data_IF_830431755969
#
_entry.id   IF_830431755969
#
_cell.length_a   1.000
_cell.length_b   1.000
_cell.length_c   1.000
_cell.angle_alpha   90.00
_cell.angle_beta   90.00
_cell.angle_gamma   90.00
#
_symmetry.space_group_name_H-M   'P 1'
#
loop_
_entity.id
_entity.type
_entity.pdbx_description
1 polymer ?
#
# COMPACT_ATOMS: atom_id res chain seq x y z
N UNK A 1 19.03 -11.31 24.05
CA UNK A 1 18.15 -10.58 22.85
C UNK A 1 17.74 -11.14 21.74
N UNK A 2 17.91 -12.29 21.63
CA UNK A 2 17.27 -13.56 20.76
C UNK A 2 16.30 -13.91 21.27
N UNK A 3 15.71 -13.76 22.16
CA UNK A 3 13.74 -14.16 22.79
C UNK A 3 13.10 -12.79 22.14
N UNK A 4 13.26 -11.76 22.55
CA UNK A 4 12.61 -10.63 22.04
C UNK A 4 12.60 -10.68 20.50
N UNK A 5 13.47 -10.51 19.65
CA UNK A 5 13.51 -10.77 18.30
C UNK A 5 12.72 -11.80 18.30
N UNK A 6 12.84 -13.16 18.24
CA UNK A 6 11.86 -14.20 18.47
C UNK A 6 10.00 -13.90 18.52
N UNK A 7 10.04 -12.96 19.93
CA UNK A 7 8.59 -12.58 20.00
C UNK A 7 8.60 -11.55 18.98
N UNK A 8 9.48 -10.57 18.09
CA UNK A 8 8.91 -9.60 17.36
C UNK A 8 8.57 -10.43 15.76
N UNK A 9 9.11 -11.81 15.69
CA UNK A 9 8.83 -12.29 14.76
C UNK A 9 7.70 -12.67 14.74
N UNK A 10 7.52 -13.31 15.70
CA UNK A 10 5.79 -14.08 15.92
C UNK A 10 4.43 -13.79 16.03
N UNK A 11 4.96 -12.79 16.70
CA UNK A 11 3.53 -11.66 17.56
C UNK A 11 3.58 -11.30 16.45
N UNK A 12 1.89 -10.87 16.02
CA UNK A 12 1.18 -10.19 15.18
C UNK A 12 0.82 -8.52 15.80
N UNK A 13 0.44 -8.67 16.79
CA UNK A 13 0.29 -7.64 17.88
C UNK A 13 1.73 -6.23 17.86
N UNK A 14 2.58 -7.03 18.48
CA UNK A 14 4.06 -6.61 18.42
C UNK A 14 4.51 -5.72 16.67
N UNK A 15 4.64 -6.87 15.61
CA UNK A 15 4.76 -6.32 14.41
C UNK A 15 3.66 -4.34 14.38
N UNK A 16 2.30 -4.94 14.77
CA UNK A 16 1.21 -3.51 14.28
C UNK A 16 1.87 -2.28 15.18
N UNK A 17 1.93 -2.65 16.38
CA UNK A 17 3.07 -1.76 17.76
C UNK A 17 3.96 -1.30 16.92
N UNK A 18 5.14 -1.88 16.26
CA UNK A 18 6.16 -1.35 15.39
C UNK A 18 5.59 -0.67 14.17
N UNK A 19 5.20 -0.98 13.61
CA UNK A 19 4.37 -0.01 12.25
C UNK A 19 3.86 1.21 12.26
N UNK A 20 3.21 1.39 13.57
CA UNK A 20 2.41 2.49 13.81
C UNK A 20 2.86 3.45 15.11
N UNK A 21 4.66 3.13 15.22
CA UNK A 21 5.61 3.66 16.25
C UNK A 21 5.15 4.12 17.68
N UNK A 22 4.33 3.17 18.43
CA UNK A 22 3.68 3.86 19.13
C UNK A 22 3.56 2.04 20.08
N UNK A 23 4.27 2.05 21.37
CA UNK A 23 4.68 1.13 21.82
C UNK A 23 3.96 1.43 23.81
N UNK A 24 2.84 1.64 23.28
CA UNK A 24 2.16 1.90 24.91
C UNK A 24 1.11 1.10 24.98
N UNK A 25 1.43 0.99 26.11
CA UNK A 25 0.11 0.01 26.86
C UNK A 25 -1.31 0.34 26.14
N UNK A 26 -1.78 1.66 26.35
CA UNK A 26 -3.14 1.49 25.96
C UNK A 26 -2.96 1.95 24.45
N UNK A 27 -2.15 1.83 23.69
CA UNK A 27 -2.17 1.54 22.62
C UNK A 27 -2.15 -0.45 21.92
N UNK A 28 -1.53 -1.00 22.83
CA UNK A 28 -1.83 -2.49 22.91
C UNK A 28 -3.37 -2.61 22.93
N UNK A 29 -3.54 -2.28 23.92
CA UNK A 29 -4.99 -2.60 24.27
C UNK A 29 -6.21 -2.23 23.88
N UNK A 30 -5.57 -1.26 22.73
CA UNK A 30 -6.53 -0.84 21.31
C UNK A 30 -6.46 -1.99 19.96
N UNK A 31 -5.26 -2.21 20.29
CA UNK A 31 -5.32 -3.14 18.71
C UNK A 31 -6.04 -4.32 19.00
N UNK A 32 -5.60 -4.87 20.50
CA UNK A 32 -6.24 -6.16 20.72
C UNK A 32 -7.72 -5.79 20.92
N UNK A 33 -8.07 -4.96 21.58
CA UNK A 33 -9.69 -4.73 21.14
C UNK A 33 -10.31 -4.95 19.99
N UNK A 34 -9.75 -3.95 18.98
CA UNK A 34 -9.79 -4.12 17.49
C UNK A 34 -10.09 -5.52 16.90
N UNK A 35 -9.07 -6.23 16.99
CA UNK A 35 -8.67 -7.61 16.28
C UNK A 35 -9.70 -8.40 17.02
N UNK A 36 -10.15 -8.44 18.42
CA UNK A 36 -11.34 -8.91 18.82
C UNK A 36 -12.25 -9.07 18.44
N UNK A 37 -13.10 -7.40 18.01
CA UNK A 37 -13.82 -7.09 17.29
C UNK A 37 -14.32 -7.68 15.48
N UNK A 38 -12.77 -7.96 15.24
CA UNK A 38 -12.93 -9.41 14.05
C UNK A 38 -12.54 -10.60 14.43
N UNK A 39 -12.30 -10.98 15.08
CA UNK A 39 -11.86 -12.45 15.49
C UNK A 39 -12.59 -13.29 16.68
N UNK A 40 -13.86 -12.94 17.27
CA UNK A 40 -14.92 -13.16 18.14
C UNK A 40 -15.32 -14.34 17.25
N UNK A 41 -16.05 -15.04 18.13
CA UNK A 41 -16.20 -16.56 17.57
C UNK A 41 -18.17 -16.22 17.54
N UNK A 42 -18.01 -15.69 17.80
CA UNK A 42 -19.71 -15.30 17.50
C UNK A 42 -19.99 -14.36 16.32
N UNK A 43 -18.96 -14.03 15.53
CA UNK A 43 -19.06 -13.13 14.41
C UNK A 43 -19.29 -14.85 12.85
N UNK A 44 -18.83 -15.19 12.98
CA UNK A 44 -18.92 -16.61 12.35
C UNK A 44 -20.25 -17.52 12.31
N UNK A 45 -21.29 -16.97 12.89
CA UNK A 45 -22.28 -17.60 12.93
C UNK A 45 -23.11 -17.82 11.96
N UNK A 46 -22.70 -18.66 10.17
CA UNK A 46 -23.00 -19.62 9.77
C UNK A 46 -23.81 -20.12 10.27
N UNK A 47 -25.28 -20.68 10.26
CA UNK A 47 -26.20 -21.32 11.06
C UNK A 47 -25.98 -22.86 10.27
N UNK A 48 -25.12 -23.58 10.64
CA UNK A 48 -25.28 -25.36 10.80
C UNK A 48 -23.75 -25.51 10.39
N UNK A 49 -23.06 -24.47 10.66
CA UNK A 49 -21.09 -24.99 10.65
C UNK A 49 -20.69 -24.84 11.64
N UNK A 50 -20.50 -26.46 12.22
CA UNK A 50 -20.02 -26.11 13.88
C UNK A 50 -18.43 -26.23 13.70
N UNK A 51 -17.50 -26.78 12.28
CA UNK A 51 -16.20 -26.37 12.09
C UNK A 51 -15.78 -24.87 12.13
N UNK A 52 -16.61 -24.05 11.56
CA UNK A 52 -16.31 -22.60 11.58
C UNK A 52 -16.00 -21.86 12.79
N UNK A 53 -17.34 -22.53 13.89
CA UNK A 53 -16.83 -22.28 15.38
C UNK A 53 -15.24 -22.98 15.70
N UNK A 54 -15.02 -23.42 15.84
CA UNK A 54 -13.73 -24.20 16.19
C UNK A 54 -12.36 -23.45 15.90
N UNK A 55 -12.81 -22.79 14.53
CA UNK A 55 -11.39 -22.13 13.74
C UNK A 55 -11.59 -20.83 14.37
N UNK A 56 -12.68 -20.19 14.61
CA UNK A 56 -12.65 -18.98 15.08
C UNK A 56 -12.33 -19.05 16.25
N UNK A 57 -12.56 -19.92 17.29
CA UNK A 57 -12.62 -20.01 18.51
C UNK A 57 -10.75 -20.09 18.74
N UNK A 58 -10.02 -20.91 17.57
CA UNK A 58 -8.58 -20.75 18.02
C UNK A 58 -8.06 -19.74 17.49
N UNK A 59 -8.42 -19.07 16.81
CA UNK A 59 -8.42 -18.09 16.14
C UNK A 59 -8.46 -16.71 17.18
N UNK A 60 -9.19 -16.58 18.35
CA UNK A 60 -9.50 -15.74 19.16
C UNK A 60 -8.41 -16.14 20.38
N UNK A 61 -8.31 -17.53 20.78
CA UNK A 61 -7.53 -17.81 21.86
C UNK A 61 -5.89 -17.30 21.62
N UNK A 62 -5.29 -17.75 20.20
CA UNK A 62 -3.99 -17.33 19.34
C UNK A 62 -3.75 -15.72 19.46
N UNK A 63 -4.69 -14.92 19.39
CA UNK A 63 -4.62 -13.60 19.23
C UNK A 63 -4.59 -12.96 21.34
N UNK A 64 -5.75 -13.38 22.17
CA UNK A 64 -5.49 -14.07 23.34
C UNK A 64 -3.92 -13.82 24.03
N UNK A 65 -3.40 -14.88 23.39
CA UNK A 65 -2.62 -15.41 24.26
C UNK A 65 -0.83 -14.12 23.66
N UNK A 66 -1.21 -13.85 21.65
CA UNK A 66 -0.20 -12.72 21.94
C UNK A 66 -0.59 -12.07 22.50
N UNK A 67 -1.27 -11.33 22.84
CA UNK A 67 -1.83 -10.00 23.70
C UNK A 67 -0.95 -10.26 24.86
N UNK A 68 -1.24 -10.94 25.91
CA UNK A 68 -0.93 -11.47 26.57
C UNK A 68 0.66 -11.75 26.74
N UNK A 69 1.28 -12.52 25.72
CA UNK A 69 2.69 -12.00 25.73
C UNK A 69 3.57 -10.45 25.18
N UNK A 70 2.53 -10.25 24.36
CA UNK A 70 3.32 -8.67 24.11
C UNK A 70 3.06 -7.65 25.33
N UNK A 71 2.06 -7.67 26.15
CA UNK A 71 1.48 -7.07 27.49
C UNK A 71 2.46 -7.36 28.20
N UNK A 72 3.16 -8.35 28.27
CA UNK A 72 4.45 -9.17 29.62
C UNK A 72 5.46 -8.76 29.18
N UNK A 73 5.96 -8.57 27.89
CA UNK A 73 7.32 -7.98 27.30
C UNK A 73 7.42 -6.60 26.76
N UNK A 74 6.08 -6.05 27.14
CA UNK A 74 6.23 -4.50 26.70
C UNK A 74 7.36 -3.86 26.82
N UNK A 75 7.83 -3.53 28.52
CA UNK A 75 8.78 -2.83 28.83
C UNK A 75 10.19 -3.03 27.73
N UNK A 76 10.06 -4.60 27.52
CA UNK A 76 11.83 -4.60 27.09
C UNK A 76 11.26 -4.86 25.62
N UNK A 77 10.06 -4.50 24.98
CA UNK A 77 10.34 -4.32 23.69
C UNK A 77 10.40 -2.26 23.60
N UNK A 78 10.16 -1.95 24.45
CA UNK A 78 10.28 -0.54 24.43
C UNK A 78 11.61 0.00 24.26
N UNK A 79 12.47 -0.99 24.95
CA UNK A 79 13.58 -0.50 25.68
C UNK A 79 14.76 -1.03 24.45
N UNK A 80 14.54 -2.49 24.00
CA UNK A 80 15.07 -3.01 22.33
C UNK A 80 14.68 -2.05 21.55
N UNK A 81 13.36 -1.31 21.30
CA UNK A 81 13.16 -0.82 19.89
C UNK A 81 13.76 0.66 19.89
N UNK A 82 13.60 0.93 20.80
CA UNK A 82 14.45 2.47 21.27
C UNK A 82 15.76 2.77 21.69
N UNK A 83 16.83 1.56 22.21
CA UNK A 83 17.99 1.23 21.89
C UNK A 83 18.39 1.29 21.11
N UNK A 84 17.93 0.49 20.10
CA UNK A 84 18.39 -0.09 18.57
C UNK A 84 17.91 0.49 17.28
N UNK A 85 17.11 1.17 17.82
CA UNK A 85 16.83 2.26 16.29
C UNK A 85 16.17 1.27 15.08
N UNK A 86 16.25 0.02 15.20
CA UNK A 86 16.17 -0.81 13.87
C UNK A 86 15.23 -1.72 14.40
N UNK A 87 13.58 -1.60 14.63
CA UNK A 87 12.87 -2.73 14.37
C UNK A 87 12.35 -3.14 13.29
N UNK A 88 12.58 -2.82 12.32
CA UNK A 88 12.68 -3.53 10.99
C UNK A 88 13.86 -4.36 10.44
N UNK A 89 14.66 -4.61 11.00
CA UNK A 89 16.37 -4.66 10.95
C UNK A 89 16.09 -6.77 11.54
N UNK A 90 15.13 -7.21 12.77
CA UNK A 90 14.89 -8.11 13.23
C UNK A 90 13.81 -8.95 12.18
N UNK A 91 13.12 -8.16 11.32
CA UNK A 91 12.19 -8.69 10.68
C UNK A 91 12.75 -9.60 9.91
N UNK A 92 12.34 -10.85 9.30
CA UNK A 92 12.93 -11.57 7.71
C UNK A 92 12.20 -11.00 7.10
N UNK A 93 12.66 -11.26 5.54
CA UNK A 93 11.94 -10.60 4.16
C UNK A 93 10.45 -11.70 4.60
N UNK A 94 10.26 -12.32 4.48
CA UNK A 94 9.02 -12.92 4.54
C UNK A 94 8.21 -12.07 5.53
N UNK A 95 8.44 -11.94 6.95
CA UNK A 95 7.71 -11.44 7.60
C UNK A 95 7.03 -9.70 7.29
N UNK A 96 8.19 -8.91 6.51
CA UNK A 96 8.03 -7.93 5.63
C UNK A 96 6.62 -7.82 4.90
N UNK A 97 7.04 -9.30 3.74
CA UNK A 97 6.20 -9.34 3.16
C UNK A 97 4.97 -9.32 3.27
N UNK A 98 4.82 -10.22 4.37
CA UNK A 98 3.32 -10.83 5.08
C UNK A 98 2.86 -9.47 5.35
N UNK A 99 3.36 -8.78 6.19
CA UNK A 99 2.53 -7.69 7.11
C UNK A 99 2.55 -6.42 6.03
N UNK A 100 3.42 -6.80 5.12
CA UNK A 100 3.14 -5.56 3.47
C UNK A 100 1.13 -5.85 3.20
N UNK A 101 1.20 -7.15 3.09
CA UNK A 101 0.33 -8.09 2.08
C UNK A 101 -1.16 -7.68 3.45
N UNK A 102 -0.61 -8.05 4.45
CA UNK A 102 -2.36 -7.97 5.67
C UNK A 102 -2.43 -6.04 6.00
N UNK A 103 -1.32 -5.26 5.74
CA UNK A 103 -2.23 -4.06 5.69
C UNK A 103 -2.64 -3.47 4.49
N UNK A 104 -2.29 -4.15 3.21
CA UNK A 104 -3.04 -4.34 1.74
C UNK A 104 -4.35 -4.38 1.65
N UNK A 105 -4.69 -5.51 2.58
CA UNK A 105 -6.05 -6.07 3.09
C UNK A 105 -6.70 -5.55 4.09
N UNK A 106 -6.14 -4.77 5.01
CA UNK A 106 -6.86 -3.99 5.41
C UNK A 106 -7.07 -2.79 4.52
N UNK A 107 -6.89 -2.40 4.07
CA UNK A 107 -6.95 -1.15 3.16
C UNK A 107 -8.00 -1.26 2.50
N UNK A 108 -8.12 -2.47 1.44
CA UNK A 108 -9.00 -3.39 0.86
C UNK A 108 -10.83 -3.52 1.71
N UNK A 109 -10.63 -3.66 3.13
CA UNK A 109 -11.45 -4.27 3.83
C UNK A 109 -12.49 -2.76 4.02
N UNK A 110 -11.29 -2.26 4.70
CA UNK A 110 -11.92 -0.48 4.92
C UNK A 110 -12.47 0.41 3.66
N UNK A 111 -12.33 -0.25 2.88
CA UNK A 111 -12.49 0.26 1.66
C UNK A 111 -11.93 1.75 1.47
N UNK A 112 -11.03 2.12 1.63
CA UNK A 112 -10.19 3.07 1.35
C UNK A 112 -9.67 3.09 -0.01
N UNK A 113 -10.08 2.37 -1.40
CA UNK A 113 -10.06 2.61 -2.39
C UNK A 113 -10.86 3.97 -2.71
N UNK A 114 -11.54 3.92 -2.03
CA UNK A 114 -12.95 4.65 -2.22
C UNK A 114 -12.87 5.96 -2.00
N UNK A 115 -12.58 7.38 -2.17
CA UNK A 115 -12.85 8.55 -1.85
C UNK A 115 -13.71 9.03 -0.75
N UNK A 116 -14.66 8.81 -0.57
CA UNK A 116 -15.88 8.61 -0.05
C UNK A 116 -15.33 8.24 1.49
N UNK A 117 -14.59 6.83 1.23
CA UNK A 117 -14.55 6.08 2.75
C UNK A 117 -13.10 7.32 3.41
N UNK A 118 -12.46 7.77 2.64
CA UNK A 118 -10.87 7.90 3.28
C UNK A 118 -11.42 9.61 3.75
N UNK A 119 -12.45 10.18 3.54
CA UNK A 119 -12.68 11.46 4.01
C UNK A 119 -13.50 11.94 5.17
N UNK A 120 -14.30 10.35 5.41
CA UNK A 120 -15.39 10.77 6.17
C UNK A 120 -14.56 11.11 7.74
N UNK A 121 -14.85 12.21 8.31
CA UNK A 121 -14.34 12.55 9.74
C UNK A 121 -14.83 11.47 10.79
N UNK A 122 -15.30 10.74 10.65
CA UNK A 122 -15.44 9.77 11.86
C UNK A 122 -14.28 8.55 11.94
N UNK A 123 -14.01 8.40 10.54
CA UNK A 123 -13.21 7.19 10.22
C UNK A 123 -11.59 8.20 10.18
N UNK A 124 -11.20 8.94 10.07
CA UNK A 124 -10.32 9.55 9.26
C UNK A 124 -8.92 9.45 10.34
N UNK A 125 -9.09 8.96 12.08
CA UNK A 125 -7.85 8.17 12.57
C UNK A 125 -7.58 6.59 12.06
N UNK A 126 -8.76 6.28 11.80
CA UNK A 126 -8.32 4.64 11.67
C UNK A 126 -7.67 4.69 10.20
N UNK A 127 -8.09 5.35 9.62
CA UNK A 127 -8.01 5.66 7.88
C UNK A 127 -6.35 6.48 8.17
N UNK A 128 -5.94 6.94 8.57
CA UNK A 128 -4.48 7.47 8.89
C UNK A 128 -3.66 6.57 9.22
N UNK A 129 -4.21 5.90 10.22
CA UNK A 129 -3.05 4.19 10.81
C UNK A 129 -3.16 3.34 9.62
N UNK A 130 -4.04 3.21 9.18
CA UNK A 130 -4.09 2.03 7.83
C UNK A 130 -3.21 2.54 6.89
N UNK A 131 -3.45 3.80 6.42
CA UNK A 131 -2.01 4.48 5.22
C UNK A 131 -0.53 4.13 5.53
N UNK A 132 -0.53 4.61 7.35
CA UNK A 132 0.66 4.40 7.83
C UNK A 132 1.56 3.41 8.00
N UNK A 133 0.44 2.38 8.12
CA UNK A 133 0.61 0.86 8.20
C UNK A 133 1.45 0.31 6.79
N UNK A 134 0.56 0.48 5.63
CA UNK A 134 1.14 0.40 4.30
C UNK A 134 2.22 1.18 3.63
N UNK A 135 2.47 2.56 4.26
CA UNK A 135 3.88 3.43 3.52
C UNK A 135 4.86 2.80 4.56
N UNK A 136 5.01 2.44 6.02
CA UNK A 136 5.62 1.78 6.87
C UNK A 136 6.54 0.41 6.38
N UNK A 137 5.50 -0.49 6.13
CA UNK A 137 5.90 -1.99 5.13
C UNK A 137 6.33 -1.86 4.06
N UNK A 138 5.98 -0.58 3.10
CA UNK A 138 6.02 -0.45 1.68
C UNK A 138 7.41 -0.14 1.82
N UNK A 139 7.98 0.71 2.67
CA UNK A 139 9.79 1.27 2.86
C UNK A 139 10.41 -0.22 3.05
N UNK A 140 9.83 -1.27 3.60
CA UNK A 140 10.65 -2.17 3.96
C UNK A 140 10.63 -3.32 2.87
N UNK A 141 9.52 -3.02 2.05
CA UNK A 141 9.08 -4.35 1.12
C UNK A 141 9.61 -4.01 -0.65
N UNK A 142 9.11 -2.56 -0.75
CA UNK A 142 9.52 -2.13 -2.24
C UNK A 142 9.20 -1.10 -1.94
N UNK A 143 10.03 -0.07 -2.03
CA UNK A 143 10.04 1.75 -1.58
C UNK A 143 9.44 2.61 -3.24
N UNK A 144 9.37 1.66 -4.16
CA UNK A 144 9.12 2.11 -5.62
C UNK A 144 7.10 2.28 -4.81
N UNK A 145 6.46 0.71 -4.73
CA UNK A 145 5.23 1.14 -4.28
C UNK A 145 4.45 2.16 -3.81
N UNK A 146 5.21 3.14 -2.67
CA UNK A 146 4.75 3.81 -2.40
C UNK A 146 4.53 5.57 -3.19
N UNK A 147 5.45 5.43 -4.24
CA UNK A 147 5.16 6.44 -5.14
C UNK A 147 3.67 6.21 -5.94
N UNK A 148 3.41 5.24 -6.39
CA UNK A 148 2.32 4.42 -7.36
C UNK A 148 1.42 4.60 -6.41
N UNK A 149 1.24 4.00 -5.37
CA UNK A 149 0.29 3.81 -4.38
C UNK A 149 -0.07 5.25 -3.96
N UNK A 150 0.51 6.17 -3.68
CA UNK A 150 0.00 7.59 -3.10
C UNK A 150 -0.88 8.17 -4.42
N UNK A 151 0.36 8.34 -5.74
CA UNK A 151 -0.50 8.59 -6.93
C UNK A 151 -1.71 8.62 -6.72
N UNK A 152 -2.24 7.25 -6.90
CA UNK A 152 -3.43 6.50 -6.86
C UNK A 152 -4.51 6.79 -5.75
N UNK A 153 -4.16 7.32 -4.47
CA UNK A 153 -4.81 7.19 -3.53
C UNK A 153 -5.13 9.21 -3.46
N UNK A 154 -3.95 9.79 -3.88
CA UNK A 154 -4.49 11.15 -4.29
C UNK A 154 -5.27 11.83 -5.69
N UNK A 155 -5.12 10.98 -6.08
CA UNK A 155 -6.12 11.28 -7.94
C UNK A 155 -7.67 10.85 -7.16
N UNK A 156 -8.33 12.40 -6.69
CA UNK A 156 -9.69 12.60 -6.47
C UNK A 156 -10.47 11.98 -7.88
N UNK A 157 -11.60 11.41 -7.38
CA UNK A 157 -12.78 11.57 -8.54
C UNK A 157 -13.69 12.90 -8.25
N UNK A 158 -13.72 13.48 -9.36
CA UNK A 158 -13.81 15.12 -10.00
C UNK A 158 -15.17 15.14 -9.55
N UNK A 159 -15.54 16.65 -9.83
CA UNK A 159 -17.00 17.12 -10.26
C UNK A 159 -17.88 16.70 -11.08
N UNK A 160 -19.20 16.66 -10.86
CA UNK A 160 -20.70 16.34 -11.72
C UNK A 160 -20.26 16.16 -13.46
N UNK A 161 -19.52 17.32 -13.38
CA UNK A 161 -19.57 17.53 -15.35
C UNK A 161 -18.91 16.49 -16.01
N UNK A 162 -18.28 15.68 -15.37
CA UNK A 162 -17.63 14.33 -15.93
C UNK A 162 -18.24 13.16 -16.08
N UNK A 163 -19.58 12.92 -15.97
CA UNK A 163 -19.80 11.72 -15.85
C UNK A 163 -20.25 10.76 -16.85
N UNK A 164 -20.57 12.01 -17.92
CA UNK A 164 -21.13 10.95 -19.32
C UNK A 164 -20.03 10.61 -20.08
N UNK A 165 -19.10 10.27 -19.95
CA UNK A 165 -17.78 9.95 -20.70
C UNK A 165 -16.88 8.86 -19.66
N UNK A 166 -17.96 8.19 -18.86
CA UNK A 166 -16.71 7.37 -17.97
C UNK A 166 -16.78 5.57 -17.71
N UNK A 167 -17.94 5.08 -18.78
CA UNK A 167 -18.00 4.05 -18.12
C UNK A 167 -17.11 3.06 -17.78
N UNK A 168 -15.92 3.52 -19.25
CA UNK A 168 -14.65 2.79 -19.19
C UNK A 168 -13.97 2.67 -17.71
N UNK A 169 -13.73 4.23 -17.89
CA UNK A 169 -12.91 4.51 -16.39
C UNK A 169 -13.50 3.96 -15.15
N UNK A 170 -15.06 3.44 -14.85
CA UNK A 170 -15.25 3.10 -13.50
C UNK A 170 -15.36 1.49 -13.98
N UNK A 171 -15.64 0.87 -15.37
CA UNK A 171 -15.20 -0.62 -15.56
C UNK A 171 -13.47 -0.91 -15.01
N UNK A 172 -12.39 -0.08 -15.30
CA UNK A 172 -11.21 -0.27 -15.57
C UNK A 172 -11.05 0.03 -14.04
N UNK A 173 -11.60 0.75 -13.18
CA UNK A 173 -11.14 1.32 -11.88
C UNK A 173 -11.69 -0.46 -11.08
N UNK A 174 -12.90 -0.83 -11.34
CA UNK A 174 -13.42 -1.90 -10.67
C UNK A 174 -12.54 -3.30 -11.24
N UNK A 175 -11.95 -3.71 -12.39
CA UNK A 175 -11.38 -4.59 -12.79
C UNK A 175 -10.11 -4.17 -12.11
N UNK A 176 -9.75 -3.32 -11.86
CA UNK A 176 -8.33 -2.78 -11.53
C UNK A 176 -8.31 -3.43 -9.19
N UNK A 177 -9.46 -2.56 -9.41
CA UNK A 177 -9.91 -2.66 -7.31
C UNK A 177 -9.94 -4.87 -7.09
N UNK A 178 -10.51 -5.58 -8.18
CA UNK A 178 -10.54 -6.58 -8.28
C UNK A 178 -9.38 -7.61 -8.32
N UNK A 179 -8.44 -7.16 -9.40
CA UNK A 179 -7.15 -7.90 -9.48
C UNK A 179 -6.23 -7.28 -8.39
N UNK A 180 -6.52 -5.98 -7.22
CA UNK A 180 -5.45 -5.22 -6.59
C UNK A 180 -6.23 -6.70 -5.61
N UNK A 181 -6.79 -6.78 -5.02
CA UNK A 181 -7.66 -7.87 -4.33
C UNK A 181 -7.35 -9.30 -4.10
N UNK A 182 -7.42 -9.98 -5.68
CA UNK A 182 -7.02 -10.67 -5.83
C UNK A 182 -5.42 -11.07 -5.80
N UNK A 183 -4.68 -9.99 -5.90
CA UNK A 183 -3.06 -9.90 -5.91
C UNK A 183 -2.69 -10.34 -4.25
N UNK A 184 -3.78 -9.59 -3.70
CA UNK A 184 -3.28 -9.70 -1.85
C UNK A 184 -3.66 -10.59 -1.35
N UNK A 185 -4.62 -11.81 -2.36
CA UNK A 185 -4.91 -13.26 -1.99
C UNK A 185 -4.10 -14.11 -2.31
N UNK A 186 -3.65 -14.12 -3.76
CA UNK A 186 -2.54 -14.76 -4.12
C UNK A 186 -1.07 -14.80 -2.89
N UNK A 187 -1.25 -13.45 -2.96
CA UNK A 187 0.90 -13.25 -1.97
C UNK A 187 0.45 -14.40 -0.62
N UNK A 188 -1.21 -14.49 0.30
CA UNK A 188 -1.12 -15.46 1.21
C UNK A 188 -1.55 -16.98 0.52
N UNK A 189 -1.99 -17.31 -0.36
CA UNK A 189 -2.96 -18.63 -0.49
C UNK A 189 -2.03 -19.50 -1.81
N UNK A 190 -1.14 -18.41 -2.62
CA UNK A 190 -0.39 -18.74 -3.81
C UNK A 190 -1.05 -20.12 -4.94
N UNK A 191 -2.49 -19.67 -4.81
CA UNK A 191 -3.01 -20.16 -5.77
C UNK A 191 -3.07 -20.02 -7.13
N UNK A 192 -3.11 -21.33 -8.13
CA UNK A 192 -2.35 -20.63 -9.62
C UNK A 192 -4.16 -20.20 -10.04
N UNK A 193 -5.17 -20.45 -9.67
CA UNK A 193 -6.30 -19.51 -10.14
C UNK A 193 -6.29 -18.30 -9.92
N UNK A 194 -6.27 -17.72 -8.06
CA UNK A 194 -5.93 -16.11 -7.62
C UNK A 194 -5.18 -15.92 -9.18
N UNK A 195 -3.87 -16.42 -9.13
CA UNK A 195 -2.60 -15.59 -9.81
C UNK A 195 -3.47 -14.93 -11.73
N UNK A 196 -4.02 -16.50 -12.14
CA UNK A 196 -4.77 -16.16 -13.42
C UNK A 196 -5.65 -14.77 -13.34
N UNK A 197 -6.73 -15.24 -12.36
CA UNK A 197 -7.47 -14.04 -11.95
C UNK A 197 -7.26 -12.92 -11.78
N UNK A 198 -6.34 -12.37 -10.91
CA UNK A 198 -5.66 -11.43 -11.03
C UNK A 198 -4.54 -10.97 -12.21
N UNK A 199 -4.36 -11.55 -13.23
CA UNK A 199 -3.52 -10.98 -14.35
C UNK A 199 -4.34 -11.21 -15.62
N UNK A 200 -5.62 -11.42 -15.61
CA UNK A 200 -6.82 -11.48 -16.30
C UNK A 200 -7.73 -10.13 -16.44
N UNK A 201 -7.75 -9.71 -14.83
CA UNK A 201 -7.83 -8.20 -14.50
C UNK A 201 -7.20 -6.98 -14.68
N UNK A 202 -6.13 -7.24 -14.46
CA UNK A 202 -5.08 -6.20 -14.87
C UNK A 202 -4.67 -5.59 -16.27
N UNK A 203 -5.23 -7.03 -17.26
CA UNK A 203 -5.00 -7.23 -18.90
C UNK A 203 -6.25 -6.38 -19.07
N UNK A 204 -7.43 -6.49 -18.73
CA UNK A 204 -8.66 -6.18 -18.70
C UNK A 204 -8.92 -4.21 -18.45
N UNK A 205 -8.11 -4.52 -17.40
CA UNK A 205 -8.10 -2.97 -16.87
C UNK A 205 -6.79 -2.16 -17.55
N UNK A 206 -6.17 -2.69 -18.51
CA UNK A 206 -5.17 -1.82 -18.61
C UNK A 206 -6.12 -1.66 -20.18
N UNK A 207 -6.40 -2.63 -21.02
CA UNK A 207 -7.48 -2.15 -22.14
C UNK A 207 -8.67 -1.40 -21.85
N UNK A 208 -9.30 -1.03 -21.05
CA UNK A 208 -9.96 -0.20 -20.65
C UNK A 208 -9.81 1.74 -20.39
N UNK A 209 -8.67 1.43 -19.22
CA UNK A 209 -7.60 2.35 -19.14
C UNK A 209 -7.01 2.91 -19.92
N UNK A 210 -5.93 2.33 -20.88
CA UNK A 210 -5.33 2.65 -21.71
C UNK A 210 -6.26 3.41 -22.87
N UNK A 211 -7.76 3.81 -23.41
CA UNK A 211 -8.30 4.41 -24.15
C UNK A 211 -8.31 6.18 -23.58
N UNK A 212 -8.29 6.14 -22.19
CA UNK A 212 -8.36 7.40 -21.38
C UNK A 212 -6.72 7.78 -20.58
N UNK A 213 -5.84 7.69 -21.63
CA UNK A 213 -4.37 8.07 -20.95
C UNK A 213 -4.34 9.38 -20.82
N UNK A 214 -5.27 10.38 -21.34
CA UNK A 214 -4.94 11.63 -20.26
C UNK A 214 -5.56 11.89 -19.23
N UNK A 215 -6.75 10.93 -19.00
CA UNK A 215 -7.14 11.66 -17.30
C UNK A 215 -6.40 10.47 -16.25
N UNK A 216 -6.43 12.00 -15.31
CA UNK A 216 -5.06 11.53 -14.60
C UNK A 216 -5.60 10.11 -13.38
N UNK A 217 -6.97 9.77 -13.43
CA UNK A 217 -7.00 8.35 -13.06
C UNK A 217 -6.69 7.31 -13.48
N UNK A 218 -6.80 7.43 -15.13
CA UNK A 218 -6.14 6.21 -15.88
C UNK A 218 -4.93 5.85 -15.85
N UNK A 219 -4.33 7.26 -15.95
CA UNK A 219 -2.90 6.81 -15.76
C UNK A 219 -2.32 6.22 -14.15
N UNK A 220 -3.24 6.91 -13.28
CA UNK A 220 -2.72 6.27 -11.58
C UNK A 220 -3.21 4.74 -11.77
N UNK A 221 -3.83 4.30 -12.14
CA UNK A 221 -4.66 2.78 -12.70
C UNK A 221 -3.60 2.09 -13.26
N UNK A 222 -3.04 2.92 -14.44
CA UNK A 222 -2.01 2.02 -15.33
C UNK A 222 -0.69 1.78 -14.86
N UNK A 223 -0.59 3.30 -13.75
CA UNK A 223 0.93 2.70 -13.02
C UNK A 223 0.49 2.16 -12.04
N UNK A 224 -0.18 1.64 -11.37
CA UNK A 224 -0.32 0.82 -10.01
C UNK A 224 -0.55 -0.80 -10.61
N UNK A 225 -1.09 -1.14 -12.25
CA UNK A 225 -1.28 -2.33 -12.91
C UNK A 225 0.36 -2.80 -13.37
N UNK A 226 1.15 -1.63 -13.67
CA UNK A 226 2.25 -2.37 -14.10
C UNK A 226 3.16 -2.63 -12.82
N UNK A 227 2.97 -1.98 -12.26
CA UNK A 227 3.96 -2.19 -10.59
C UNK A 227 2.71 -3.68 -10.14
N UNK A 228 1.77 -4.14 -10.03
CA UNK A 228 1.32 -5.27 -9.12
C UNK A 228 1.46 -6.57 -10.33
N UNK A 229 1.53 -6.26 -11.79
CA UNK A 229 1.62 -7.28 -12.64
C UNK A 229 3.04 -7.73 -12.16
N UNK A 230 4.38 -6.64 -12.48
CA UNK A 230 5.54 -7.38 -11.85
C UNK A 230 5.60 -7.67 -10.61
N UNK A 231 4.90 -7.45 -9.65
CA UNK A 231 4.83 -7.95 -8.39
C UNK A 231 4.31 -9.03 -8.21
N UNK A 232 3.26 -9.77 -9.29
CA UNK A 232 3.29 -11.07 -9.28
C UNK A 232 3.51 -12.05 -10.20
N UNK A 233 4.98 -11.35 -10.91
CA UNK A 233 5.53 -12.15 -11.22
C UNK A 233 6.72 -12.21 -10.48
N UNK A 234 7.15 -11.86 -9.64
CA UNK A 234 8.43 -11.54 -8.69
C UNK A 234 7.45 -12.97 -7.82
N UNK A 235 6.52 -13.26 -7.34
CA UNK A 235 5.48 -13.48 -6.37
C UNK A 235 5.40 -15.38 -6.97
N UNK A 236 5.36 -15.45 -8.37
CA UNK A 236 5.21 -16.45 -8.77
C UNK A 236 6.28 -17.36 -9.28
N UNK A 237 7.65 -16.44 -9.25
CA UNK A 237 8.73 -17.28 -9.54
C UNK A 237 9.13 -17.02 -11.00
N UNK A 238 8.46 -16.51 -11.74
CA UNK A 238 8.96 -15.84 -13.08
C UNK A 238 10.03 -14.99 -12.70
N UNK A 239 11.52 -15.23 -12.88
CA UNK A 239 12.47 -14.73 -12.86
C UNK A 239 12.54 -13.58 -13.91
N UNK A 240 12.19 -12.05 -14.03
CA UNK A 240 12.98 -10.97 -15.02
C UNK A 240 14.06 -12.11 -15.80
N UNK A 241 13.71 -12.64 -16.75
CA UNK A 241 14.44 -12.75 -17.68
C UNK A 241 14.68 -11.00 -18.56
N UNK A 242 15.26 -10.57 -17.70
CA UNK A 242 16.22 -9.15 -18.29
C UNK A 242 17.60 -9.02 -17.01
N UNK A 243 18.29 -9.82 -17.30
CA UNK A 243 19.92 -9.39 -17.35
C UNK A 243 20.43 -10.27 -18.68
N UNK A 244 20.03 -9.20 -19.80
CA UNK A 244 21.67 -9.27 -20.91
C UNK A 244 22.15 -8.48 -20.13
N UNK A 245 23.49 -9.23 -19.96
CA UNK A 245 24.87 -8.14 -19.80
C UNK A 245 24.59 -7.43 -20.97
N UNK A 246 25.22 -6.32 -19.97
CA UNK A 246 25.28 -4.57 -20.84
C UNK A 246 26.62 -5.11 -20.87
N UNK A 247 26.79 -5.37 -22.27
CA UNK A 247 28.54 -5.33 -22.47
C UNK A 247 28.76 -3.93 -21.77
N UNK A 248 29.68 -3.78 -21.34
CA UNK A 248 30.05 -2.63 -21.06
C UNK A 248 31.02 -1.81 -22.58
N UNK A 249 30.23 -0.85 -22.56
CA UNK A 249 30.92 0.48 -23.46
C UNK A 249 32.17 0.70 -23.48
N UNK A 250 33.52 0.27 -24.24
CA UNK A 250 34.68 0.70 -24.24
C UNK A 250 34.75 2.35 -24.10
N UNK A 251 35.75 2.45 -23.48
CA UNK A 251 35.44 4.15 -22.76
C UNK A 251 36.20 4.73 -24.38
N UNK A 252 35.47 5.40 -24.78
CA UNK A 252 35.71 6.62 -26.00
C UNK A 252 37.38 7.91 -24.99
N UNK A 253 38.00 7.79 -25.19
CA UNK A 253 38.61 8.91 -24.94
C UNK A 253 37.72 10.60 -24.80
N UNK A 254 38.29 11.19 -24.49
CA UNK A 254 37.50 12.77 -24.46
C UNK A 254 38.14 13.27 -25.45
N UNK A 255 37.55 14.23 -26.33
CA UNK A 255 37.63 15.24 -27.07
C UNK A 255 37.11 16.29 -26.60
N UNK A 256 38.25 17.07 -26.64
CA UNK A 256 38.10 18.84 -25.83
C UNK A 256 37.32 19.77 -26.72
N UNK A 257 36.80 21.03 -26.20
CA UNK A 257 36.75 22.03 -26.66
C UNK A 257 35.46 22.52 -27.05
N UNK A 258 35.23 23.36 -26.56
CA UNK A 258 34.32 24.72 -26.85
C UNK A 258 33.01 24.77 -27.91
N UNK A 259 31.94 25.60 -27.41
CA UNK A 259 32.10 26.99 -27.32
C UNK A 259 30.62 27.61 -26.80
N UNK A 260 30.14 28.87 -26.07
CA UNK A 260 29.68 29.30 -25.74
C UNK A 260 28.36 29.15 -26.62
N UNK A 261 26.87 29.24 -25.97
CA UNK A 261 25.27 29.63 -26.21
C UNK A 261 24.55 29.62 -25.14
N UNK A 262 24.73 31.22 -24.67
CA UNK A 262 23.68 31.45 -23.50
C UNK A 262 22.45 31.77 -24.17
N UNK A 263 21.10 31.22 -24.13
CA UNK A 263 19.52 31.82 -25.04
C UNK A 263 19.40 33.00 -23.84
N UNK A 264 19.75 34.28 -24.66
CA UNK A 264 18.66 35.14 -24.50
C UNK A 264 17.10 35.18 -24.16
N UNK A 265 16.64 35.35 -23.15
CA UNK A 265 15.12 35.10 -23.18
C UNK A 265 14.16 36.66 -23.35
N UNK A 266 13.61 36.54 -23.66
CA UNK A 266 12.56 38.15 -24.15
C UNK A 266 12.47 38.73 -22.62
N UNK A 267 12.86 39.58 -21.73
CA UNK A 267 12.08 40.25 -21.37
C UNK A 267 10.55 40.58 -21.21
N UNK A 268 9.45 39.54 -20.46
CA UNK A 268 8.10 39.76 -20.31
C UNK A 268 7.91 41.36 -20.31
N UNK A 269 7.50 42.01 -21.12
CA UNK A 269 6.17 43.47 -21.10
C UNK A 269 5.55 43.31 -20.02
N UNK A 270 5.81 44.25 -19.03
CA UNK A 270 4.45 44.41 -17.81
C UNK A 270 3.36 45.04 -18.27
N UNK A 271 2.44 44.24 -18.30
CA UNK A 271 1.21 45.01 -18.74
C UNK A 271 0.75 46.59 -18.12
N UNK A 272 0.47 47.76 -18.86
CA UNK A 272 0.31 49.15 -18.49
C UNK A 272 -0.78 48.95 -17.47
N UNK A 273 -0.99 49.93 -16.44
CA UNK A 273 -1.47 50.13 -15.39
C UNK A 273 -2.72 51.29 -15.80
N UNK A 274 -3.54 50.86 -16.41
CA UNK A 274 -4.92 51.33 -16.35
C UNK A 274 -5.17 51.79 -15.27
N UNK A 275 -4.77 52.96 -14.39
CA UNK A 275 -5.50 53.06 -13.08
C UNK A 275 -5.57 54.63 -13.31
N UNK A 276 -7.02 54.60 -13.96
CA UNK A 276 -7.48 55.96 -14.43
C UNK A 276 -8.88 55.93 -14.87
N UNK A 277 -9.84 56.71 -13.79
CA UNK A 277 -11.40 57.48 -14.31
C UNK A 277 -12.52 55.97 -13.92
N UNK A 278 -13.49 57.02 -13.58
CA UNK A 278 -13.79 58.16 -12.44
C UNK A 278 -14.78 57.74 -12.34
N UNK A 279 -15.14 59.16 -11.29
CA UNK A 279 -16.28 59.57 -10.81
C UNK A 279 -17.33 59.78 -11.46
N UNK A 280 -18.87 59.45 -11.34
CA UNK A 280 -19.85 60.21 -11.53
C UNK A 280 -21.12 59.45 -10.50
#
# INVERSE_FOLDING_TARGET
MADIETLIRKNSIVKRLIAEGNLSQEYLKKIFRNLCKITHPDLDKKPGEEAGREEAGAAFIRLKDEYEEAKSNLERLQSYLLGNGRGGDVLGARDIERMFYDSLRHYLAAGLYSVRMRIRPELKKRNELILREIVYWAKLHDPVFIGVFLIYNKTYLRRFSEWQRRDNLIKAQKLFQRGFSTTVEYAGNKSPHTLRTARLCFSDATSLAGSLKTHPLARSILECIIWFQAELDRLSGKKDVKGGEAESPQALEPETETVDNEPEYPEPELPDDDSQNGES
#
